data_IF_772032426675
#
_entry.id   IF_772032426675
#
_cell.length_a   1.000
_cell.length_b   1.000
_cell.length_c   1.000
_cell.angle_alpha   90.00
_cell.angle_beta   90.00
_cell.angle_gamma   90.00
#
_symmetry.space_group_name_H-M   'P 1'
#
loop_
_entity.id
_entity.type
_entity.pdbx_description
1 polymer ?
#
# COMPACT_ATOMS: atom_id res chain seq x y z
N UNK A 1 14.97 -6.75 57.45
CA UNK A 1 14.12 -8.04 56.62
C UNK A 1 12.96 -7.12 56.72
N UNK A 2 12.34 -6.70 55.28
CA UNK A 2 12.47 -6.99 53.84
C UNK A 2 12.15 -6.11 52.57
N UNK A 3 13.14 -6.07 52.02
CA UNK A 3 13.03 -5.06 50.73
C UNK A 3 11.45 -5.50 49.84
N UNK A 4 10.89 -4.67 49.62
CA UNK A 4 9.98 -4.91 48.43
C UNK A 4 10.10 -3.48 47.51
N UNK A 5 10.72 -3.64 46.09
CA UNK A 5 10.40 -3.00 44.88
C UNK A 5 9.51 -1.69 44.62
N UNK A 6 10.31 -1.00 43.59
CA UNK A 6 9.78 0.18 42.95
C UNK A 6 8.30 -0.53 41.59
N UNK A 7 7.78 0.40 41.49
CA UNK A 7 6.87 1.21 40.89
C UNK A 7 7.07 2.49 40.34
N UNK A 8 7.87 2.17 39.70
CA UNK A 8 8.30 3.92 39.21
C UNK A 8 6.90 3.85 37.88
N UNK A 9 5.88 4.73 38.37
CA UNK A 9 4.55 5.36 37.34
C UNK A 9 5.45 5.32 35.68
N UNK A 10 5.32 4.70 34.54
CA UNK A 10 5.29 5.03 33.34
C UNK A 10 5.32 6.30 33.02
N UNK A 11 6.60 6.08 32.55
CA UNK A 11 6.87 7.75 32.45
C UNK A 11 6.04 7.92 30.99
N UNK A 12 5.13 9.91 31.58
CA UNK A 12 4.71 10.66 30.70
C UNK A 12 5.53 10.64 29.38
N UNK A 13 5.56 10.07 28.33
CA UNK A 13 5.80 10.30 26.77
C UNK A 13 5.33 11.68 26.36
N UNK A 14 6.23 12.66 26.73
CA UNK A 14 6.16 14.18 26.23
C UNK A 14 5.41 13.68 24.95
N UNK A 15 4.62 14.52 24.06
CA UNK A 15 4.60 14.19 22.90
C UNK A 15 5.93 15.35 22.22
N UNK A 16 6.98 16.01 23.17
CA UNK A 16 8.30 16.22 22.17
C UNK A 16 8.79 15.29 21.66
N UNK A 17 8.89 13.65 21.90
CA UNK A 17 9.30 12.51 21.41
C UNK A 17 8.84 11.62 20.36
N UNK A 18 7.70 12.79 19.97
CA UNK A 18 6.93 11.33 18.85
C UNK A 18 7.90 11.75 17.63
N UNK A 19 8.51 11.01 16.82
CA UNK A 19 9.49 11.20 15.79
C UNK A 19 8.65 11.96 14.73
N UNK A 20 8.40 13.28 13.99
CA UNK A 20 7.94 13.60 13.65
C UNK A 20 7.69 13.13 12.18
N UNK A 21 6.59 12.33 11.66
CA UNK A 21 6.56 11.83 10.48
C UNK A 21 7.51 12.78 9.80
N UNK A 22 8.24 12.46 9.47
CA UNK A 22 9.40 13.05 8.12
C UNK A 22 9.34 11.34 7.24
N UNK A 23 7.81 11.57 6.92
CA UNK A 23 7.64 10.74 5.83
C UNK A 23 7.79 11.91 4.61
N UNK A 24 8.32 12.64 4.88
CA UNK A 24 8.95 13.59 3.68
C UNK A 24 9.45 12.74 2.81
N UNK A 25 8.88 12.36 1.54
CA UNK A 25 9.01 11.47 0.51
C UNK A 25 10.70 12.67 -0.30
N UNK A 26 11.72 12.36 -0.03
CA UNK A 26 12.36 12.56 -0.99
C UNK A 26 12.19 12.66 -2.38
N UNK A 27 11.32 13.67 -2.62
CA UNK A 27 11.15 13.50 -3.86
C UNK A 27 11.10 15.07 -4.42
N UNK A 28 12.81 14.60 -5.60
CA UNK A 28 13.41 15.12 -6.56
C UNK A 28 11.99 15.15 -7.76
N UNK A 29 10.83 16.23 -7.62
CA UNK A 29 9.95 16.33 -8.42
C UNK A 29 8.63 15.40 -8.20
N UNK A 30 7.92 15.99 -7.28
CA UNK A 30 6.04 15.71 -7.74
C UNK A 30 5.49 15.48 -9.08
N UNK A 31 6.40 15.35 -10.02
CA UNK A 31 6.30 15.27 -11.43
C UNK A 31 6.93 14.23 -11.81
N UNK A 32 6.35 12.83 -12.26
CA UNK A 32 6.78 11.50 -12.40
C UNK A 32 6.88 10.26 -11.72
N UNK A 33 6.45 10.17 -10.97
CA UNK A 33 5.94 8.83 -10.60
C UNK A 33 5.10 8.15 -11.22
N UNK A 34 3.78 8.62 -11.94
CA UNK A 34 2.70 8.37 -12.92
C UNK A 34 3.92 7.34 -13.95
N UNK A 35 5.34 7.66 -14.40
CA UNK A 35 5.86 6.68 -15.38
C UNK A 35 6.61 5.89 -14.89
N UNK A 36 6.48 5.54 -13.57
CA UNK A 36 7.59 4.16 -13.10
C UNK A 36 6.85 3.45 -12.89
N UNK A 37 7.71 2.22 -13.52
CA UNK A 37 7.46 0.77 -13.80
C UNK A 37 7.21 0.42 -12.66
N UNK A 38 5.89 -0.42 -12.32
CA UNK A 38 6.05 -1.54 -10.98
C UNK A 38 5.91 -3.07 -12.10
N UNK A 39 6.60 -3.49 -11.58
CA UNK A 39 7.09 -5.19 -12.16
C UNK A 39 6.47 -6.18 -10.95
N UNK A 40 5.78 -7.55 -10.72
CA UNK A 40 5.47 -8.01 -10.27
C UNK A 40 6.52 -9.18 -9.92
N UNK A 41 6.84 -9.66 -9.20
CA UNK A 41 8.13 -10.68 -8.83
C UNK A 41 7.52 -11.86 -8.39
N UNK A 42 6.94 -12.20 -8.07
CA UNK A 42 5.83 -13.24 -7.64
C UNK A 42 5.20 -14.51 -7.96
N UNK A 43 5.00 -15.11 -7.37
CA UNK A 43 4.34 -16.48 -8.34
C UNK A 43 2.64 -16.43 -8.99
N UNK A 44 2.89 -16.30 -10.00
CA UNK A 44 1.24 -15.89 -10.79
C UNK A 44 0.14 -16.95 -10.02
N UNK A 45 0.69 -18.17 -9.71
CA UNK A 45 -0.21 -18.93 -9.76
C UNK A 45 -1.35 -19.08 -8.56
N UNK A 46 -0.59 -18.31 -7.00
CA UNK A 46 -0.82 -18.25 -5.95
C UNK A 46 -2.04 -16.69 -5.93
N UNK A 47 -2.27 -16.03 -6.94
CA UNK A 47 -2.95 -14.83 -6.90
C UNK A 47 -4.65 -15.01 -7.35
N UNK A 48 -5.23 -14.51 -6.91
CA UNK A 48 -6.76 -14.25 -7.41
C UNK A 48 -6.40 -13.73 -8.76
N UNK A 49 -7.88 -14.56 -9.69
CA UNK A 49 -8.11 -13.91 -10.81
C UNK A 49 -9.19 -12.27 -10.42
N UNK A 50 -8.61 -11.38 -11.37
CA UNK A 50 -9.40 -10.06 -11.36
C UNK A 50 -10.71 -10.48 -11.35
N UNK A 51 -11.38 -11.66 -12.03
CA UNK A 51 -13.21 -11.90 -11.52
C UNK A 51 -13.30 -12.20 -10.64
N UNK A 52 -12.26 -13.05 -9.82
CA UNK A 52 -12.67 -13.48 -8.19
C UNK A 52 -12.42 -12.12 -7.35
N UNK A 53 -11.27 -10.81 -7.72
CA UNK A 53 -11.09 -10.05 -7.02
C UNK A 53 -12.77 -8.89 -7.21
N UNK A 54 -13.04 -9.18 -8.35
CA UNK A 54 -14.43 -8.19 -8.63
C UNK A 54 -15.43 -9.18 -7.63
N UNK A 55 -15.58 -9.89 -7.84
CA UNK A 55 -16.60 -10.60 -7.03
C UNK A 55 -16.63 -11.09 -5.88
N UNK A 56 -15.76 -11.01 -5.11
CA UNK A 56 -15.24 -10.37 -3.63
C UNK A 56 -15.84 -9.03 -3.33
N UNK A 57 -15.34 -7.87 -4.33
CA UNK A 57 -15.54 -6.95 -3.79
C UNK A 57 -17.14 -6.21 -4.49
N UNK A 58 -17.64 -6.80 -4.92
CA UNK A 58 -19.02 -6.67 -5.24
C UNK A 58 -20.12 -7.57 -4.29
N UNK A 59 -19.72 -8.09 -3.31
CA UNK A 59 -20.84 -8.57 -1.90
C UNK A 59 -20.68 -7.45 -1.18
N UNK A 60 -21.83 -7.04 -1.39
CA UNK A 60 -21.82 -5.71 -0.77
C UNK A 60 -22.52 -5.79 1.09
N UNK A 61 -22.85 -7.84 1.23
CA UNK A 61 -23.32 -7.98 2.26
C UNK A 61 -22.27 -8.57 3.23
N UNK A 62 -21.01 -8.88 2.53
CA UNK A 62 -20.07 -9.14 3.06
C UNK A 62 -18.98 -8.11 3.73
N UNK A 63 -19.01 -8.44 4.72
CA UNK A 63 -17.45 -7.46 5.03
C UNK A 63 -16.33 -8.00 4.37
N UNK A 64 -15.91 -9.02 3.88
CA UNK A 64 -14.89 -9.51 3.39
C UNK A 64 -14.12 -8.53 2.29
N UNK A 65 -13.40 -8.43 2.22
CA UNK A 65 -12.29 -6.81 1.33
C UNK A 65 -11.28 -7.49 0.76
N UNK A 66 -11.24 -7.16 -0.52
CA UNK A 66 -9.77 -7.58 -0.73
C UNK A 66 -9.27 -6.73 -0.42
N UNK A 67 -7.44 -6.99 0.09
CA UNK A 67 -6.23 -6.27 0.44
C UNK A 67 -5.43 -5.29 -0.97
N UNK A 68 -5.38 -4.09 -0.46
CA UNK A 68 -4.67 -3.50 -1.83
C UNK A 68 -3.84 -4.19 -2.48
N UNK A 69 -2.65 -4.87 -1.81
CA UNK A 69 -1.98 -5.92 -2.44
C UNK A 69 -2.18 -6.60 -3.69
N UNK A 70 -3.26 -7.79 -2.67
CA UNK A 70 -3.71 -8.34 -3.71
C UNK A 70 -4.36 -8.35 -4.79
N UNK A 71 -5.46 -6.57 -4.65
CA UNK A 71 -5.71 -6.39 -5.92
C UNK A 71 -4.62 -5.72 -6.88
N UNK A 72 -3.98 -4.86 -6.52
CA UNK A 72 -2.42 -4.89 -6.98
C UNK A 72 -1.82 -5.95 -7.60
N UNK A 73 -1.81 -6.83 -7.03
CA UNK A 73 -0.87 -8.23 -7.77
C UNK A 73 -1.67 -9.11 -8.72
N UNK A 74 -2.76 -9.24 -8.70
CA UNK A 74 -3.87 -9.55 -10.06
C UNK A 74 -4.25 -8.69 -11.02
N UNK A 75 -4.05 -7.31 -10.62
CA UNK A 75 -3.88 -6.55 -11.83
C UNK A 75 -2.64 -6.57 -12.45
N UNK A 76 -1.45 -6.44 -12.20
CA UNK A 76 -0.06 -6.82 -12.63
C UNK A 76 -0.20 -8.06 -13.43
N UNK A 77 -0.62 -9.17 -12.46
CA UNK A 77 -0.61 -10.60 -13.36
C UNK A 77 -1.27 -10.75 -14.52
N UNK A 78 -2.18 -9.91 -14.75
CA UNK A 78 -3.54 -9.89 -15.64
C UNK A 78 -2.94 -9.08 -17.06
N UNK A 79 -2.04 -7.67 -16.43
CA UNK A 79 -1.88 -7.43 -17.63
C UNK A 79 -0.27 -7.58 -18.31
N UNK A 80 0.51 -8.61 -17.84
CA UNK A 80 1.50 -9.41 -18.24
C UNK A 80 2.57 -8.82 -17.20
N UNK A 81 2.30 -8.93 -16.40
CA UNK A 81 3.12 -8.81 -14.93
C UNK A 81 4.17 -6.99 -14.74
N UNK A 82 3.58 -6.38 -15.92
CA UNK A 82 4.66 -4.75 -15.32
C UNK A 82 3.42 -3.73 -15.79
N UNK A 83 3.49 -2.60 -15.29
CA UNK A 83 2.12 -1.54 -15.60
C UNK A 83 3.01 -0.30 -14.86
N UNK A 84 2.86 0.63 -15.82
CA UNK A 84 3.06 2.01 -14.72
C UNK A 84 2.02 2.41 -13.58
N UNK A 85 2.85 3.27 -12.87
CA UNK A 85 2.10 4.05 -11.70
C UNK A 85 0.58 4.27 -11.98
N UNK A 86 0.53 4.94 -13.13
CA UNK A 86 -0.34 5.86 -13.52
C UNK A 86 -1.79 4.75 -13.84
N UNK A 87 -1.17 3.83 -14.59
CA UNK A 87 -2.11 3.00 -15.09
C UNK A 87 -2.49 1.74 -14.46
N UNK A 88 -1.42 1.68 -13.25
CA UNK A 88 -1.87 0.68 -11.70
C UNK A 88 -3.17 1.56 -11.52
N UNK A 89 -2.89 2.88 -11.07
CA UNK A 89 -3.61 3.54 -9.87
C UNK A 89 -5.10 3.31 -10.90
N UNK A 90 -5.54 3.58 -12.33
CA UNK A 90 -6.72 3.67 -12.92
C UNK A 90 -7.27 2.32 -13.08
N UNK A 91 -6.29 1.05 -13.18
CA UNK A 91 -7.15 -0.10 -12.75
C UNK A 91 -7.65 -0.57 -11.54
N UNK A 92 -6.83 -0.15 -10.80
CA UNK A 92 -7.01 -0.33 -8.85
C UNK A 92 -8.20 0.21 -9.22
N UNK A 93 -8.80 1.22 -9.02
CA UNK A 93 -9.98 2.43 -9.22
C UNK A 93 -11.22 1.36 -9.56
N UNK A 94 -11.27 0.27 -10.55
CA UNK A 94 -11.90 -0.04 -11.49
C UNK A 94 -12.00 -1.47 -10.33
N UNK A 95 -11.14 -2.05 -9.74
CA UNK A 95 -11.51 -3.27 -9.42
C UNK A 95 -11.13 -3.35 -7.99
N UNK A 96 -11.01 -2.12 -7.02
CA UNK A 96 -10.49 -1.99 -5.55
C UNK A 96 -12.12 -1.15 -5.09
N UNK A 97 -12.95 -1.56 -4.51
CA UNK A 97 -13.86 -1.44 -3.88
C UNK A 97 -14.17 0.10 -3.09
N UNK A 98 -12.80 0.91 -2.78
CA UNK A 98 -12.05 2.06 -2.04
C UNK A 98 -11.81 3.12 -2.68
N UNK A 99 -12.21 4.27 -2.04
CA UNK A 99 -11.13 5.07 -2.53
C UNK A 99 -10.07 5.29 -1.94
N UNK A 100 -9.07 5.76 -2.60
CA UNK A 100 -7.25 5.71 -2.33
C UNK A 100 -7.70 7.24 -1.16
N UNK A 101 -6.43 6.91 -0.86
CA UNK A 101 -6.19 8.08 0.60
C UNK A 101 -6.01 9.15 -0.24
N UNK A 102 -6.40 10.09 -0.45
CA UNK A 102 -5.73 12.02 -0.95
C UNK A 102 -4.90 12.68 -0.46
N UNK A 103 -4.91 12.62 0.68
CA UNK A 103 -4.29 13.84 1.38
C UNK A 103 -3.74 12.83 2.63
N UNK A 104 -2.52 13.37 2.59
CA UNK A 104 -1.55 14.16 2.12
C UNK A 104 -1.05 14.07 0.94
N UNK A 105 -0.87 13.03 0.43
CA UNK A 105 -0.83 11.78 -0.97
C UNK A 105 -1.57 12.08 -2.17
N UNK A 106 -0.91 12.19 -3.39
CA UNK A 106 -1.39 12.18 -4.41
C UNK A 106 -1.78 10.02 -4.81
N UNK A 107 -2.33 9.55 -5.48
CA UNK A 107 -2.96 8.58 -5.43
C UNK A 107 -1.93 7.52 -5.91
N UNK A 108 -0.97 8.04 -7.07
CA UNK A 108 0.68 7.75 -7.33
C UNK A 108 1.64 7.67 -6.41
N UNK A 109 1.63 8.75 -5.73
CA UNK A 109 2.60 9.22 -4.30
C UNK A 109 2.20 7.94 -3.15
N UNK A 110 0.65 7.71 -3.14
CA UNK A 110 0.19 6.35 -1.98
C UNK A 110 0.94 5.38 -2.46
N UNK A 111 0.29 4.95 -3.80
CA UNK A 111 0.79 3.71 -4.34
C UNK A 111 2.39 3.31 -4.52
N UNK A 112 3.11 4.44 -4.77
CA UNK A 112 4.56 4.45 -4.56
C UNK A 112 5.17 3.97 -3.22
N UNK A 113 4.21 4.71 -2.23
CA UNK A 113 4.62 4.35 -1.03
C UNK A 113 4.24 3.01 -0.33
N UNK A 114 3.43 2.53 -1.00
CA UNK A 114 2.62 1.29 -0.41
C UNK A 114 3.79 0.32 -0.87
N UNK A 115 3.96 0.50 -2.61
CA UNK A 115 4.82 -0.73 -2.99
C UNK A 115 6.38 -0.59 -3.11
N UNK A 116 6.90 0.34 -2.86
CA UNK A 116 8.17 0.06 -2.88
C UNK A 116 8.60 -0.60 -1.92
N UNK A 117 7.82 -0.94 -0.43
CA UNK A 117 8.16 -1.94 0.53
C UNK A 117 7.58 -3.01 0.38
N UNK A 118 7.16 -3.46 -0.22
CA UNK A 118 6.67 -4.71 -0.75
C UNK A 118 7.84 -5.62 -0.98
N UNK A 119 8.18 -6.72 -1.19
CA UNK A 119 9.05 -7.86 -1.47
C UNK A 119 8.58 -8.22 -3.09
N UNK A 120 7.37 -8.43 -2.96
CA UNK A 120 6.80 -9.31 -4.24
C UNK A 120 7.05 -8.07 -5.31
N UNK A 121 7.30 -6.67 -5.17
CA UNK A 121 7.18 -5.60 -6.15
C UNK A 121 8.61 -5.40 -6.59
N UNK A 122 8.84 -4.64 -8.09
CA UNK A 122 10.02 -3.94 -8.02
C UNK A 122 9.30 -2.63 -8.69
N UNK A 123 10.34 -1.55 -8.28
CA UNK A 123 10.05 -0.40 -8.79
C UNK A 123 10.74 0.17 -9.59
N UNK A 124 11.13 0.82 -10.97
CA UNK A 124 12.02 1.54 -11.89
C UNK A 124 11.45 2.82 -12.18
N UNK A 125 12.19 3.33 -13.02
CA UNK A 125 12.37 4.87 -13.49
C UNK A 125 11.90 3.95 -14.98
#
# INVERSE_FOLDING_TARGET
>A
MEEHDKESLPGVVSAKNIPRPATALPIRGKSGLGQFRVTYLGEAENIPTLSEVAKINSDTRSEARTPLMTVTNAILVTHGGTLSISELVKEIRKYWNRPFPTSPYTEEEFLYLVLRNSPDVRIAD
#
